data_IF_182656184281
#
_entry.id   IF_182656184281
#
_cell.length_a   1.000
_cell.length_b   1.000
_cell.length_c   1.000
_cell.angle_alpha   90.00
_cell.angle_beta   90.00
_cell.angle_gamma   90.00
#
_symmetry.space_group_name_H-M   'P 1'
#
loop_
_entity.id
_entity.type
_entity.pdbx_description
1 polymer ?
#
# COMPACT_ATOMS: atom_id res chain seq x y z
N UNK A 1 -0.37 16.35 -2.80
CA UNK A 1 0.58 17.34 -2.55
C UNK A 1 -0.16 18.45 -1.43
N UNK A 2 0.56 18.58 -0.72
CA UNK A 2 -0.27 19.88 0.21
C UNK A 2 -0.09 21.81 -0.84
N UNK A 3 -1.04 22.53 -0.38
CA UNK A 3 -1.12 23.83 -0.46
C UNK A 3 -0.41 24.52 0.46
N UNK A 4 0.88 24.48 1.48
CA UNK A 4 1.39 25.35 2.00
C UNK A 4 2.64 25.35 1.18
N UNK A 5 2.88 26.79 0.73
CA UNK A 5 4.18 27.27 0.66
C UNK A 5 4.91 26.51 0.66
N UNK A 6 5.92 25.72 -0.26
CA UNK A 6 7.09 25.15 -0.20
C UNK A 6 8.52 25.79 -0.96
N UNK A 7 9.74 25.97 0.20
CA UNK A 7 10.58 26.74 -0.86
C UNK A 7 11.62 25.58 -1.17
N UNK A 8 11.74 24.59 -2.45
CA UNK A 8 12.36 23.53 -3.00
C UNK A 8 14.03 24.04 -3.10
N UNK A 9 14.22 25.10 -3.43
CA UNK A 9 15.46 25.50 -3.92
C UNK A 9 16.03 26.10 -2.39
N UNK A 10 15.56 26.53 -1.86
CA UNK A 10 16.10 27.22 -0.61
C UNK A 10 17.06 28.58 -0.68
N UNK A 11 16.19 29.35 -1.77
CA UNK A 11 16.38 30.72 -1.95
C UNK A 11 15.78 31.48 -1.10
N UNK A 12 14.67 31.17 -0.57
CA UNK A 12 13.70 32.12 1.22
C UNK A 12 12.68 32.38 0.20
N UNK A 13 12.19 32.51 -0.95
CA UNK A 13 10.62 32.20 -1.71
C UNK A 13 10.00 31.01 -1.78
N UNK A 14 8.94 31.05 -2.35
CA UNK A 14 8.03 29.23 -1.71
C UNK A 14 6.66 29.98 -2.89
N UNK A 15 6.75 28.63 -3.82
CA UNK A 15 5.94 27.99 -4.95
C UNK A 15 6.14 29.62 -5.95
N UNK A 16 7.34 30.02 -6.44
CA UNK A 16 7.02 31.61 -7.29
C UNK A 16 7.44 30.69 -8.56
N UNK A 17 8.24 29.67 -9.10
CA UNK A 17 8.19 29.33 -10.22
C UNK A 17 7.73 28.10 -10.88
N UNK A 18 6.91 27.67 -10.57
CA UNK A 18 6.17 26.70 -11.45
C UNK A 18 5.81 26.12 -12.71
N UNK A 19 5.84 25.59 -13.65
CA UNK A 19 4.87 25.34 -14.92
C UNK A 19 4.20 25.97 -15.41
N UNK A 20 4.52 26.40 -16.40
CA UNK A 20 3.40 27.68 -17.00
C UNK A 20 2.81 27.23 -18.19
N UNK A 21 1.52 27.47 -18.86
CA UNK A 21 1.50 27.00 -19.68
C UNK A 21 1.67 27.77 -21.17
N UNK A 22 2.98 27.63 -21.37
CA UNK A 22 2.97 28.91 -22.76
C UNK A 22 2.51 29.21 -23.97
N UNK A 23 2.03 27.83 -24.54
CA UNK A 23 1.32 27.54 -25.79
C UNK A 23 0.01 27.50 -25.66
N UNK A 24 -0.12 27.73 -24.35
CA UNK A 24 -2.26 28.34 -24.14
C UNK A 24 -2.92 27.55 -24.34
N UNK A 25 -2.69 25.65 -24.81
CA UNK A 25 -3.22 24.52 -25.06
C UNK A 25 -4.08 24.15 -23.72
N UNK A 26 -4.09 24.91 -22.79
CA UNK A 26 -4.12 24.23 -21.05
C UNK A 26 -3.98 23.00 -21.03
N UNK A 27 -2.86 22.45 -20.82
CA UNK A 27 -1.78 21.28 -20.63
C UNK A 27 -0.53 21.92 -20.85
N UNK A 28 0.44 21.57 -19.31
CA UNK A 28 1.68 21.64 -19.26
C UNK A 28 1.67 20.28 -19.70
N UNK A 29 3.18 20.29 -21.11
CA UNK A 29 3.90 19.24 -21.63
C UNK A 29 5.14 19.73 -21.83
N UNK A 30 5.80 19.44 -23.01
CA UNK A 30 7.28 19.39 -22.71
C UNK A 30 8.64 20.28 -23.77
N UNK A 31 9.26 20.71 -22.82
CA UNK A 31 10.12 21.58 -23.91
C UNK A 31 11.30 20.31 -24.61
N UNK A 32 11.53 20.53 -25.48
CA UNK A 32 12.92 20.18 -26.27
C UNK A 32 13.56 21.02 -27.47
N UNK A 33 15.04 21.02 -27.36
CA UNK A 33 15.93 22.17 -28.32
C UNK A 33 16.53 20.86 -29.30
N UNK A 34 16.76 21.39 -30.75
CA UNK A 34 17.37 20.64 -31.94
C UNK A 34 19.04 21.64 -31.42
N UNK A 35 19.66 20.68 -31.35
CA UNK A 35 21.14 20.87 -31.18
C UNK A 35 22.59 20.14 -32.17
N UNK A 36 23.78 20.62 -32.18
CA UNK A 36 24.46 20.16 -33.15
C UNK A 36 24.66 18.79 -32.71
N UNK A 37 24.72 17.65 -33.58
CA UNK A 37 24.57 16.65 -33.47
C UNK A 37 25.89 16.59 -32.65
N UNK A 38 25.80 15.57 -31.50
CA UNK A 38 26.84 14.75 -30.60
C UNK A 38 27.07 16.05 -29.34
N UNK A 39 25.75 16.94 -29.01
CA UNK A 39 26.13 17.92 -27.97
C UNK A 39 24.75 17.73 -27.14
N UNK A 40 23.59 16.43 -27.88
CA UNK A 40 22.40 16.65 -27.34
C UNK A 40 22.60 15.29 -26.68
N UNK A 41 21.61 15.48 -25.51
CA UNK A 41 21.72 13.97 -24.93
C UNK A 41 20.58 12.80 -25.21
N UNK A 42 19.56 13.37 -26.22
CA UNK A 42 18.50 12.63 -26.81
C UNK A 42 18.70 12.45 -28.30
N UNK A 43 18.49 11.65 -29.02
CA UNK A 43 17.60 12.22 -30.60
C UNK A 43 16.33 11.38 -30.85
N UNK A 44 15.71 12.02 -31.84
CA UNK A 44 14.61 11.58 -32.35
C UNK A 44 14.63 10.06 -32.75
N UNK A 45 13.59 9.34 -32.29
CA UNK A 45 13.12 8.03 -33.23
C UNK A 45 13.52 7.57 -34.20
N UNK A 46 13.61 6.33 -34.77
CA UNK A 46 13.79 6.70 -36.58
C UNK A 46 12.20 6.08 -36.98
N UNK A 47 11.62 5.41 -36.63
CA UNK A 47 9.96 4.75 -37.07
C UNK A 47 9.02 6.09 -36.23
N UNK A 48 9.32 7.00 -35.27
CA UNK A 48 8.41 8.06 -35.03
C UNK A 48 9.19 9.30 -34.38
N UNK A 49 9.19 10.44 -35.39
CA UNK A 49 9.72 11.81 -34.48
C UNK A 49 9.04 12.10 -33.76
N UNK A 50 7.80 12.42 -33.07
CA UNK A 50 7.51 12.55 -31.76
C UNK A 50 8.16 11.90 -30.33
N UNK A 51 8.70 10.82 -31.04
CA UNK A 51 9.82 9.88 -29.72
C UNK A 51 10.50 11.01 -29.45
N UNK A 52 11.12 11.09 -28.25
CA UNK A 52 12.56 11.15 -28.02
C UNK A 52 12.92 9.95 -27.34
N UNK A 53 14.60 9.89 -27.75
CA UNK A 53 15.18 8.45 -27.12
C UNK A 53 16.66 8.83 -26.45
N UNK A 54 16.48 8.62 -24.92
CA UNK A 54 17.99 9.29 -24.43
C UNK A 54 19.43 8.41 -24.84
N UNK A 55 19.85 9.31 -25.43
CA UNK A 55 21.23 8.42 -26.10
C UNK A 55 22.46 7.83 -25.31
N UNK A 56 23.15 6.44 -25.32
CA UNK A 56 23.71 5.91 -24.32
C UNK A 56 25.13 6.38 -24.74
N UNK A 57 25.90 5.92 -23.31
CA UNK A 57 26.96 6.53 -23.46
C UNK A 57 27.98 6.12 -24.92
N UNK A 58 28.54 7.11 -25.47
CA UNK A 58 29.55 7.10 -26.79
C UNK A 58 28.33 7.24 -28.23
N UNK A 59 27.23 7.36 -27.86
CA UNK A 59 26.17 7.66 -29.03
C UNK A 59 26.11 9.15 -29.28
N UNK A 60 25.63 9.64 -30.39
CA UNK A 60 25.81 10.68 -30.39
C UNK A 60 24.16 11.70 -30.37
N UNK A 61 23.45 12.42 -29.92
CA UNK A 61 22.19 12.96 -29.89
C UNK A 61 21.99 14.18 -30.82
N UNK A 62 21.42 14.81 -31.07
CA UNK A 62 20.61 15.73 -31.43
C UNK A 62 20.04 16.45 -30.97
N UNK A 63 19.25 16.73 -29.97
CA UNK A 63 18.52 17.25 -28.88
C UNK A 63 18.65 17.24 -27.19
N UNK A 64 18.10 18.19 -27.05
CA UNK A 64 18.21 18.79 -25.56
C UNK A 64 16.66 18.26 -25.23
N UNK A 65 16.52 17.68 -23.67
CA UNK A 65 15.09 17.49 -23.36
C UNK A 65 15.34 18.62 -21.97
N UNK A 66 14.29 19.47 -22.17
CA UNK A 66 14.51 20.78 -21.52
C UNK A 66 13.71 20.68 -19.83
N UNK A 67 12.32 19.48 -19.90
CA UNK A 67 11.76 19.49 -18.61
C UNK A 67 10.09 19.55 -18.95
N UNK A 68 9.33 19.98 -18.43
CA UNK A 68 7.86 20.65 -18.48
C UNK A 68 8.37 22.33 -18.70
N UNK A 69 7.04 22.96 -19.52
CA UNK A 69 7.36 24.06 -20.02
C UNK A 69 6.83 25.05 -18.98
N UNK A 70 7.57 25.84 -18.98
CA UNK A 70 7.72 27.29 -18.30
C UNK A 70 8.53 28.19 -18.13
N UNK A 71 8.99 29.59 -17.75
CA UNK A 71 9.92 30.26 -17.92
C UNK A 71 10.52 30.50 -16.71
N UNK A 72 11.54 31.30 -16.41
CA UNK A 72 12.42 31.62 -15.24
C UNK A 72 11.23 33.20 -14.43
N UNK A 73 10.20 32.89 -13.43
CA UNK A 73 9.04 33.34 -13.16
C UNK A 73 10.06 34.34 -12.55
N UNK A 74 11.29 33.59 -11.49
CA UNK A 74 12.04 35.14 -9.91
C UNK A 74 13.10 35.18 -11.10
N UNK A 75 13.55 34.75 -12.20
CA UNK A 75 15.00 35.41 -12.55
C UNK A 75 16.11 35.42 -12.16
N UNK A 76 16.17 33.87 -11.40
CA UNK A 76 17.68 33.51 -11.00
C UNK A 76 18.41 32.63 -11.88
N UNK A 77 17.62 32.31 -13.21
CA UNK A 77 18.19 31.27 -14.62
C UNK A 77 17.64 29.98 -14.18
N UNK A 78 17.18 29.23 -13.70
CA UNK A 78 16.32 27.95 -13.85
C UNK A 78 14.68 28.20 -14.18
N UNK A 79 13.95 27.47 -14.18
CA UNK A 79 13.13 27.11 -14.58
C UNK A 79 12.13 25.89 -13.98
N UNK A 80 10.87 25.93 -13.23
CA UNK A 80 9.98 25.11 -12.37
C UNK A 80 10.64 25.07 -11.53
N UNK A 81 11.80 24.83 -10.83
CA UNK A 81 12.34 24.61 -9.37
C UNK A 81 11.49 24.57 -8.50
N UNK A 82 10.50 25.78 -8.63
CA UNK A 82 9.80 25.65 -6.97
C UNK A 82 8.09 25.92 -7.68
N UNK A 83 7.79 24.37 -8.09
CA UNK A 83 6.49 24.46 -8.18
C UNK A 83 5.36 24.28 -6.78
N UNK A 84 3.99 24.35 -6.96
CA UNK A 84 3.23 24.62 -6.02
C UNK A 84 3.25 23.33 -4.91
N UNK A 85 3.44 23.98 -3.72
CA UNK A 85 3.54 22.58 -2.93
C UNK A 85 3.91 21.40 -2.79
N UNK A 86 5.28 20.71 -2.92
CA UNK A 86 6.17 20.34 -2.73
C UNK A 86 6.22 19.21 -2.00
N UNK A 87 5.08 19.15 -0.94
CA UNK A 87 4.54 18.08 0.19
C UNK A 87 4.06 16.74 -0.70
N UNK A 88 4.94 15.07 -0.48
CA UNK A 88 4.08 14.05 -0.48
C UNK A 88 3.60 13.87 0.81
N UNK A 89 2.14 13.60 1.15
CA UNK A 89 1.52 13.11 2.65
C UNK A 89 1.88 11.64 2.57
N UNK A 90 1.88 10.89 1.40
CA UNK A 90 2.49 9.55 1.92
C UNK A 90 3.72 9.09 1.84
N UNK A 91 4.67 10.23 2.85
CA UNK A 91 6.06 10.33 3.37
C UNK A 91 6.37 11.33 4.78
N UNK A 92 5.09 11.36 5.24
CA UNK A 92 4.59 12.64 6.60
C UNK A 92 3.89 11.31 7.30
N UNK A 93 3.93 10.23 7.49
CA UNK A 93 3.90 8.83 8.80
C UNK A 93 4.99 8.45 9.34
N UNK A 94 4.32 8.64 10.87
CA UNK A 94 5.70 8.68 11.64
C UNK A 94 6.07 7.28 11.73
N UNK A 95 6.03 5.96 11.00
CA UNK A 95 6.28 5.11 11.45
C UNK A 95 7.86 5.07 10.18
N UNK A 96 9.27 5.04 10.91
CA UNK A 96 9.99 4.98 9.78
C UNK A 96 10.47 6.12 9.30
N UNK A 97 9.57 7.43 9.25
CA UNK A 97 9.76 8.60 8.71
C UNK A 97 11.41 9.57 9.13
N UNK A 98 11.82 9.68 7.99
CA UNK A 98 12.93 10.17 7.76
C UNK A 98 12.82 11.94 7.18
N UNK A 99 13.62 12.29 7.84
CA UNK A 99 13.56 14.22 7.42
C UNK A 99 13.78 14.83 6.15
N UNK A 100 13.49 15.63 5.59
CA UNK A 100 13.27 16.20 4.05
C UNK A 100 14.31 15.85 3.29
N UNK A 101 15.67 16.20 4.10
CA UNK A 101 17.05 15.88 3.07
C UNK A 101 17.12 14.61 2.78
N UNK A 102 16.49 13.53 3.53
CA UNK A 102 16.90 11.82 3.00
C UNK A 102 15.16 11.40 2.07
N UNK A 103 14.50 12.27 2.55
CA UNK A 103 12.70 11.68 2.08
C UNK A 103 12.67 13.10 1.61
N UNK A 104 12.57 13.82 0.58
CA UNK A 104 11.62 14.59 -0.38
C UNK A 104 10.16 14.17 0.00
N UNK A 105 9.48 15.87 0.37
CA UNK A 105 7.92 15.87 0.65
C UNK A 105 7.53 15.18 2.19
N UNK A 106 8.40 15.18 2.52
CA UNK A 106 8.51 14.34 3.66
C UNK A 106 7.56 15.47 5.23
N UNK A 107 8.26 16.61 5.13
CA UNK A 107 7.79 18.22 5.70
C UNK A 107 8.30 17.99 6.71
N UNK A 108 8.63 19.28 8.06
CA UNK A 108 9.31 19.29 9.27
C UNK A 108 9.15 18.25 9.99
N UNK A 109 8.36 17.61 10.52
CA UNK A 109 8.07 15.88 11.20
C UNK A 109 6.91 15.72 10.67
N UNK A 110 7.26 14.64 11.50
CA UNK A 110 6.13 13.40 11.06
C UNK A 110 4.44 13.61 11.88
N UNK A 111 3.73 13.84 10.45
CA UNK A 111 2.18 14.45 10.70
C UNK A 111 2.13 15.86 11.05
N UNK A 112 3.03 16.62 10.30
CA UNK A 112 3.16 18.01 10.88
C UNK A 112 1.93 18.71 9.61
N UNK A 113 1.41 18.00 8.46
CA UNK A 113 0.15 18.34 8.20
C UNK A 113 -1.18 17.74 8.29
N UNK A 114 -2.50 18.44 8.49
CA UNK A 114 -3.71 18.47 9.27
C UNK A 114 -4.34 17.16 8.49
N UNK A 115 -3.85 16.51 7.84
CA UNK A 115 -4.30 15.61 6.57
C UNK A 115 -4.16 14.19 7.27
N UNK A 116 -2.75 13.81 7.23
CA UNK A 116 -1.87 13.06 7.72
C UNK A 116 -1.93 12.66 9.45
N UNK A 117 -2.31 14.04 10.34
CA UNK A 117 -2.21 14.07 11.69
C UNK A 117 -4.03 13.53 11.94
N UNK A 118 -5.16 14.06 10.75
CA UNK A 118 -6.54 13.61 11.00
C UNK A 118 -6.72 12.35 10.96
N UNK A 119 -5.99 11.57 10.01
CA UNK A 119 -5.79 10.10 9.63
C UNK A 119 -5.08 8.93 10.57
N UNK A 120 -4.06 9.72 11.40
CA UNK A 120 -3.49 9.26 12.25
C UNK A 120 -4.41 9.31 13.37
N UNK A 121 -4.94 10.45 14.11
CA UNK A 121 -6.10 10.35 15.02
C UNK A 121 -7.36 9.26 15.23
N UNK A 122 -7.51 8.72 13.51
CA UNK A 122 -8.68 8.01 12.93
C UNK A 122 -8.01 6.78 13.50
N UNK A 123 -6.98 6.34 12.57
CA UNK A 123 -6.61 5.00 13.22
C UNK A 123 -6.80 4.28 13.97
N UNK A 124 -5.45 4.97 14.79
CA UNK A 124 -5.62 5.27 16.48
C UNK A 124 -6.93 4.76 17.50
N UNK A 125 -7.88 5.71 16.96
CA UNK A 125 -8.97 5.44 17.72
C UNK A 125 -9.84 4.54 17.47
N UNK A 126 -9.33 4.04 16.24
CA UNK A 126 -9.87 2.38 15.86
C UNK A 126 -8.95 1.14 15.79
N UNK A 127 -8.72 0.70 16.47
CA UNK A 127 -7.41 -0.52 17.29
C UNK A 127 -8.43 -1.63 16.80
N UNK A 128 -9.48 -2.07 16.37
CA UNK A 128 -10.33 -2.78 15.79
C UNK A 128 -10.33 -3.13 14.13
N UNK A 129 -8.88 -2.07 13.78
CA UNK A 129 -9.04 -1.89 12.25
C UNK A 129 -8.03 -3.39 12.05
N UNK A 130 -8.46 -4.41 11.56
CA UNK A 130 -7.43 -5.34 10.93
C UNK A 130 -7.08 -5.27 8.91
N UNK A 131 -7.76 -4.95 8.55
CA UNK A 131 -7.04 -4.48 6.89
C UNK A 131 -7.07 -3.01 6.56
N UNK A 132 -6.48 -2.54 5.97
CA UNK A 132 -6.81 -1.13 4.95
C UNK A 132 -6.11 -1.42 3.38
N UNK A 133 -7.08 -0.43 2.57
CA UNK A 133 -5.89 -0.03 1.19
C UNK A 133 -5.90 1.04 0.90
N UNK A 134 -4.87 1.64 0.24
CA UNK A 134 -4.83 2.93 -0.23
C UNK A 134 -4.59 2.94 -1.89
N UNK A 135 -5.04 3.84 -2.69
CA UNK A 135 -5.28 4.08 -3.82
C UNK A 135 -3.91 5.07 -4.45
N UNK A 136 -3.40 5.01 -5.10
CA UNK A 136 -2.27 5.84 -5.90
C UNK A 136 -2.22 5.88 -7.57
N UNK A 137 -1.86 6.39 -8.10
CA UNK A 137 -1.52 5.98 -9.25
C UNK A 137 -0.20 6.51 -9.65
N UNK A 138 0.22 5.86 -10.42
CA UNK A 138 -0.07 4.61 -11.95
C UNK A 138 0.77 3.61 -12.17
N UNK A 139 0.31 2.57 -12.95
CA UNK A 139 1.43 1.36 -13.10
C UNK A 139 0.47 0.15 -12.74
N UNK A 140 -0.48 -0.16 -12.00
CA UNK A 140 -1.06 -1.50 -12.12
C UNK A 140 -0.29 -2.49 -10.87
N UNK A 141 -0.44 -1.95 -9.87
CA UNK A 141 0.44 -2.20 -8.85
C UNK A 141 -0.77 -2.82 -8.32
N UNK A 142 -0.18 -4.58 -6.76
CA UNK A 142 -1.01 -3.79 -5.85
C UNK A 142 0.25 -3.98 -4.80
N UNK A 143 0.70 -3.11 -4.13
CA UNK A 143 1.88 -2.89 -3.06
C UNK A 143 1.90 -3.21 -1.47
N UNK A 144 2.94 -4.15 -1.11
CA UNK A 144 2.66 -4.05 0.23
C UNK A 144 4.25 -3.42 0.99
N UNK A 145 4.45 -3.47 1.77
CA UNK A 145 5.43 -2.89 2.60
C UNK A 145 6.46 -4.54 2.68
N UNK A 146 7.76 -3.74 3.15
CA UNK A 146 8.27 -2.92 3.86
C UNK A 146 8.58 -1.67 2.65
N UNK A 147 8.67 -0.36 3.21
CA UNK A 147 8.93 0.32 2.07
C UNK A 147 10.51 1.01 2.01
N UNK A 148 11.35 0.13 2.69
CA UNK A 148 12.68 0.46 2.97
C UNK A 148 13.41 -0.68 3.58
N UNK A 149 14.86 -0.53 3.49
CA UNK A 149 15.76 -2.23 3.28
C UNK A 149 15.88 -2.31 4.85
N UNK A 150 16.16 -1.04 5.66
CA UNK A 150 16.36 -0.89 7.14
C UNK A 150 15.04 -1.47 8.19
N UNK A 151 13.85 -1.76 7.12
CA UNK A 151 12.99 -1.87 8.05
C UNK A 151 12.73 -3.83 8.45
N UNK A 152 13.85 -4.28 7.50
CA UNK A 152 13.85 -5.85 7.52
C UNK A 152 12.49 -6.52 6.47
N UNK A 153 12.05 -7.29 6.31
CA UNK A 153 11.12 -8.87 5.99
C UNK A 153 10.24 -8.76 6.84
N UNK A 154 8.67 -8.21 6.51
CA UNK A 154 8.00 -8.74 7.05
C UNK A 154 7.90 -10.35 7.92
N UNK A 155 7.64 -10.59 9.05
CA UNK A 155 7.47 -11.77 9.55
C UNK A 155 6.84 -13.19 8.50
N UNK A 156 7.18 -14.31 9.04
CA UNK A 156 6.79 -15.17 7.75
C UNK A 156 5.29 -15.58 7.53
N UNK A 157 5.07 -15.52 9.06
CA UNK A 157 3.60 -15.77 9.30
C UNK A 157 2.31 -14.68 8.73
N UNK A 158 3.11 -13.28 9.04
CA UNK A 158 2.12 -12.09 7.95
C UNK A 158 2.79 -12.25 6.48
N UNK A 159 4.02 -12.77 5.82
CA UNK A 159 4.14 -12.54 4.75
C UNK A 159 3.23 -13.47 3.92
N UNK A 160 2.74 -15.16 4.54
CA UNK A 160 2.27 -15.47 3.79
C UNK A 160 1.00 -15.20 3.90
N UNK A 161 -0.15 -14.41 4.21
CA UNK A 161 -0.92 -13.80 4.41
C UNK A 161 -0.88 -12.48 3.28
N UNK A 162 -0.30 -11.42 3.53
CA UNK A 162 0.12 -10.77 1.66
C UNK A 162 0.40 -11.66 0.80
N UNK A 163 0.95 -12.86 0.86
CA UNK A 163 1.59 -13.35 -0.28
C UNK A 163 -0.18 -13.90 -0.82
N UNK A 164 -0.77 -14.42 0.13
CA UNK A 164 -2.19 -15.54 -0.72
C UNK A 164 -3.00 -13.82 -1.15
N UNK A 165 -3.49 -12.46 -0.70
CA UNK A 165 -3.98 -12.15 -0.45
C UNK A 165 -3.83 -11.41 -2.07
N UNK A 166 -2.55 -10.72 -1.60
CA UNK A 166 -2.16 -9.97 -3.19
C UNK A 166 -1.92 -10.86 -4.11
N UNK A 167 -1.45 -12.20 -4.57
CA UNK A 167 -1.99 -12.83 -5.32
C UNK A 167 -2.90 -13.28 -6.11
N UNK A 168 -4.23 -13.80 -5.22
CA UNK A 168 -5.50 -13.57 -5.85
C UNK A 168 -5.90 -11.82 -6.20
N UNK A 169 -5.29 -11.02 -5.39
CA UNK A 169 -5.60 -9.88 -6.11
C UNK A 169 -5.30 -9.37 -7.56
N UNK A 170 -4.13 -10.04 -8.14
CA UNK A 170 -4.06 -10.17 -9.53
C UNK A 170 -4.77 -10.90 -10.33
N UNK A 171 -5.07 -11.86 -9.85
CA UNK A 171 -6.29 -12.38 -10.65
C UNK A 171 -7.62 -11.61 -10.98
N UNK A 172 -8.09 -11.02 -9.88
CA UNK A 172 -9.46 -10.09 -9.78
C UNK A 172 -8.55 -8.66 -10.47
N UNK A 173 -7.17 -7.90 -10.97
CA UNK A 173 -7.13 -7.09 -11.46
C UNK A 173 -6.24 -7.41 -12.36
N UNK A 174 -6.88 -8.26 -13.34
CA UNK A 174 -6.20 -8.61 -14.61
C UNK A 174 -4.87 -7.41 -15.48
N UNK A 175 -3.46 -7.92 -15.07
CA UNK A 175 -2.22 -7.20 -15.53
C UNK A 175 -2.00 -6.62 -14.30
N UNK A 176 -2.11 -6.45 -13.39
CA UNK A 176 -1.73 -5.98 -11.80
C UNK A 176 -0.52 -6.77 -11.27
N UNK A 177 0.53 -6.37 -10.56
CA UNK A 177 1.45 -6.98 -10.14
C UNK A 177 1.12 -6.96 -8.63
N UNK A 178 1.22 -8.14 -8.01
CA UNK A 178 1.69 -8.35 -6.82
C UNK A 178 2.84 -7.97 -6.03
N UNK A 179 3.92 -6.85 -5.61
CA UNK A 179 5.00 -6.69 -5.57
C UNK A 179 5.38 -6.14 -4.30
N UNK A 180 6.91 -5.79 -3.55
CA UNK A 180 7.53 -5.46 -2.46
C UNK A 180 7.85 -3.68 -3.11
N UNK A 181 7.56 -2.77 -1.89
CA UNK A 181 7.92 -1.05 -2.67
C UNK A 181 9.28 -1.31 -2.59
N UNK A 182 10.53 -1.41 -1.62
CA UNK A 182 11.47 -0.90 -1.66
C UNK A 182 12.53 -2.27 -2.55
N UNK A 183 11.56 -3.14 -2.70
CA UNK A 183 12.64 -4.39 -3.73
C UNK A 183 12.32 -4.26 -5.12
N UNK A 184 10.99 -4.06 -5.33
CA UNK A 184 10.49 -4.29 -6.88
C UNK A 184 10.24 -2.10 -7.50
N UNK A 185 10.28 -1.05 -6.42
CA UNK A 185 10.08 0.08 -7.13
C UNK A 185 11.36 0.61 -6.39
N UNK A 186 11.25 1.69 -5.42
CA UNK A 186 12.12 2.36 -4.19
C UNK A 186 12.09 2.49 -3.35
N UNK A 187 13.09 3.02 -2.54
CA UNK A 187 13.22 2.98 -1.14
C UNK A 187 11.72 4.36 -0.54
N UNK A 188 10.88 4.05 -0.24
CA UNK A 188 10.14 4.78 0.79
C UNK A 188 10.11 5.15 2.13
N UNK A 189 10.22 6.13 3.09
CA UNK A 189 10.05 6.62 4.13
C UNK A 189 9.03 7.16 4.72
N UNK A 190 8.23 6.95 5.98
CA UNK A 190 7.11 7.71 6.09
C UNK A 190 5.52 6.85 5.38
N UNK A 191 5.84 6.16 4.82
CA UNK A 191 4.71 5.51 4.10
C UNK A 191 3.64 5.41 5.16
N UNK A 192 1.90 5.23 4.49
CA UNK A 192 1.31 4.98 4.78
C UNK A 192 0.61 3.67 5.29
N UNK A 193 1.24 2.32 4.64
CA UNK A 193 0.82 1.22 4.53
C UNK A 193 2.48 0.73 5.53
N UNK A 194 3.01 1.08 6.01
CA UNK A 194 3.86 0.98 6.43
C UNK A 194 3.46 1.13 8.09
N UNK A 195 3.30 2.65 8.21
CA UNK A 195 2.58 2.99 9.31
C UNK A 195 1.47 2.05 10.07
N UNK A 196 0.62 1.59 9.07
CA UNK A 196 -0.56 1.41 9.35
C UNK A 196 -0.90 -0.36 9.60
N UNK A 197 0.76 -1.31 9.21
CA UNK A 197 1.05 -2.39 9.52
C UNK A 197 1.55 -2.52 10.85
N UNK A 198 2.74 -1.37 11.03
CA UNK A 198 4.02 -1.33 12.00
C UNK A 198 3.02 -1.09 13.32
N UNK A 199 2.35 -0.25 13.37
CA UNK A 199 1.82 0.50 14.68
C UNK A 199 0.43 -0.15 15.04
N UNK A 200 -0.61 -0.67 13.94
CA UNK A 200 -1.83 -1.41 13.97
C UNK A 200 -1.76 -2.75 14.25
N UNK A 201 -0.80 -3.53 13.31
CA UNK A 201 -0.71 -4.82 12.95
C UNK A 201 -1.87 -4.86 12.17
N UNK A 202 -2.09 -4.21 11.60
CA UNK A 202 -3.37 -4.30 10.52
C UNK A 202 -2.85 -4.98 9.03
N UNK A 203 -3.24 -5.78 8.30
CA UNK A 203 -2.88 -6.05 6.95
C UNK A 203 -3.29 -5.13 5.97
N UNK A 204 -2.47 -3.93 5.26
CA UNK A 204 -2.45 -2.97 3.91
C UNK A 204 -1.56 -3.41 3.14
N UNK A 205 -2.50 -2.73 2.24
CA UNK A 205 -2.27 -2.76 0.64
C UNK A 205 -2.26 -1.51 0.10
N UNK A 206 -1.64 -0.93 -1.13
CA UNK A 206 -1.68 -0.05 -1.64
C UNK A 206 -1.86 -0.20 -3.09
N UNK A 207 -2.79 0.34 -3.76
CA UNK A 207 -2.88 0.08 -5.44
C UNK A 207 -2.35 1.03 -6.27
N UNK A 208 -1.32 1.17 -7.12
CA UNK A 208 -1.08 2.04 -8.24
C UNK A 208 -2.18 1.81 -9.22
N UNK A 209 -3.40 2.95 -9.09
CA UNK A 209 -4.21 2.77 -10.11
C UNK A 209 -4.10 2.63 -11.50
N UNK A 210 -4.71 1.82 -12.36
CA UNK A 210 -5.05 2.15 -13.88
C UNK A 210 -3.48 1.76 -14.15
N UNK A 211 -3.61 0.35 -15.58
CA UNK A 211 -2.56 -0.27 -16.32
C UNK A 211 -2.55 0.20 -17.40
N UNK A 212 -1.60 0.57 -18.18
CA UNK A 212 -0.71 0.34 -20.00
C UNK A 212 -1.59 -0.82 -19.84
N UNK A 213 -2.91 -0.69 -21.67
CA UNK A 213 -3.22 -1.69 -21.67
C UNK A 213 -2.06 -2.73 -22.53
N UNK A 214 -1.01 -2.00 -22.83
CA UNK A 214 0.18 -2.57 -23.43
C UNK A 214 1.16 -3.33 -23.03
N UNK A 215 1.66 -3.01 -21.58
CA UNK A 215 2.02 -3.47 -20.17
C UNK A 215 1.31 -4.81 -20.24
N UNK A 216 0.13 -4.77 -19.67
CA UNK A 216 -1.01 -6.05 -19.52
C UNK A 216 -0.66 -6.98 -20.21
N UNK A 217 -0.61 -7.35 -21.65
CA UNK A 217 0.18 -7.92 -22.67
C UNK A 217 1.33 -8.56 -22.84
N UNK A 218 1.85 -8.09 -22.55
CA UNK A 218 3.54 -8.04 -22.14
C UNK A 218 3.73 -9.37 -21.21
N UNK A 219 4.60 -10.88 -21.93
CA UNK A 219 4.94 -11.85 -21.10
C UNK A 219 5.96 -11.31 -19.85
N UNK A 220 5.39 -11.77 -18.54
CA UNK A 220 5.99 -11.46 -17.33
C UNK A 220 7.33 -11.94 -17.73
N UNK A 221 8.55 -10.41 -17.46
CA UNK A 221 9.57 -10.73 -17.35
C UNK A 221 10.24 -11.93 -16.48
N UNK A 222 10.79 -13.10 -16.56
CA UNK A 222 11.39 -13.78 -15.56
C UNK A 222 12.22 -12.86 -14.66
N UNK A 223 12.28 -13.38 -13.59
CA UNK A 223 12.51 -12.74 -12.26
C UNK A 223 14.65 -12.22 -12.41
N UNK A 224 15.04 -13.18 -13.58
CA UNK A 224 16.67 -12.77 -13.95
C UNK A 224 16.22 -11.53 -14.81
N UNK A 225 15.45 -11.36 -15.74
CA UNK A 225 16.05 -10.31 -16.74
C UNK A 225 14.95 -9.00 -15.89
N UNK A 226 14.68 -8.54 -15.01
CA UNK A 226 14.21 -7.90 -13.81
C UNK A 226 15.39 -7.14 -13.55
N UNK A 227 15.76 -6.32 -14.38
CA UNK A 227 16.59 -4.88 -14.40
C UNK A 227 16.23 -4.16 -16.00
N UNK A 228 15.73 -3.58 -16.53
CA UNK A 228 15.12 -2.58 -16.99
C UNK A 228 15.92 -1.15 -15.86
N UNK A 229 16.86 -0.67 -16.38
CA UNK A 229 17.37 0.52 -15.67
C UNK A 229 16.51 1.24 -16.04
N UNK A 230 15.85 1.51 -14.75
CA UNK A 230 14.53 2.36 -14.75
C UNK A 230 14.94 4.24 -15.02
N UNK A 231 15.67 4.28 -14.81
CA UNK A 231 16.71 5.84 -15.39
C UNK A 231 16.83 6.09 -16.46
N UNK A 232 16.72 4.39 -17.25
CA UNK A 232 16.94 4.82 -18.64
C UNK A 232 15.38 5.06 -19.29
N UNK A 233 14.12 4.31 -18.88
CA UNK A 233 12.73 4.29 -19.09
C UNK A 233 12.61 6.07 -18.34
N UNK A 234 12.54 6.69 -17.47
CA UNK A 234 12.71 7.83 -17.05
C UNK A 234 12.82 8.75 -17.86
N UNK A 235 14.25 8.98 -18.77
CA UNK A 235 14.40 9.23 -19.92
C UNK A 235 13.78 9.43 -21.16
N UNK A 236 12.79 9.04 -21.53
CA UNK A 236 12.59 8.45 -22.98
C UNK A 236 10.95 9.24 -22.17
N UNK A 237 10.80 10.39 -23.96
CA UNK A 237 9.65 11.15 -24.03
C UNK A 237 8.62 10.02 -24.95
N UNK A 238 8.00 9.01 -24.56
CA UNK A 238 7.09 8.16 -25.39
C UNK A 238 7.82 7.05 -25.70
N UNK A 239 7.12 5.85 -26.23
CA UNK A 239 7.32 4.42 -26.82
C UNK A 239 6.65 4.55 -27.85
N UNK A 240 7.20 3.61 -28.89
CA UNK A 240 5.97 3.62 -30.25
C UNK A 240 4.93 3.10 -29.56
N UNK A 241 4.85 1.66 -28.85
CA UNK A 241 3.93 1.39 -28.75
C UNK A 241 2.90 2.21 -27.74
N UNK A 242 3.22 3.07 -27.07
CA UNK A 242 2.55 3.91 -26.43
C UNK A 242 1.76 5.30 -28.08
N UNK A 243 2.41 6.17 -28.18
CA UNK A 243 1.96 6.13 -29.54
C UNK A 243 1.14 5.61 -30.41
N UNK A 244 0.76 4.46 -30.57
CA UNK A 244 0.20 3.64 -31.70
C UNK A 244 -1.21 3.24 -30.45
N UNK A 245 -1.12 3.49 -29.19
CA UNK A 245 -2.12 3.55 -28.34
C UNK A 245 -3.22 4.60 -28.39
N UNK A 246 -2.10 5.58 -28.37
CA UNK A 246 -2.84 7.41 -28.48
C UNK A 246 -3.05 7.60 -29.58
N UNK A 247 -2.77 7.06 -30.70
CA UNK A 247 -3.11 7.11 -32.38
C UNK A 247 -4.71 6.29 -32.37
N UNK A 248 -4.69 4.74 -31.99
CA UNK A 248 -5.46 3.96 -32.22
C UNK A 248 -6.62 3.81 -31.55
N UNK A 249 -6.35 4.18 -30.15
CA UNK A 249 -7.01 4.10 -28.79
C UNK A 249 -7.96 5.04 -28.53
N UNK A 250 -6.62 6.36 -28.64
CA UNK A 250 -7.35 7.77 -27.64
C UNK A 250 -7.12 8.86 -28.21
N UNK A 251 -7.30 8.34 -30.00
CA UNK A 251 -7.40 9.57 -31.64
C UNK A 251 -6.59 10.90 -31.12
N UNK A 252 -5.35 10.39 -30.79
CA UNK A 252 -4.39 11.73 -30.55
C UNK A 252 -4.62 12.80 -29.11
N UNK A 253 -6.04 12.32 -28.76
CA UNK A 253 -6.16 13.53 -27.34
C UNK A 253 -5.38 13.50 -26.50
N UNK A 254 -4.50 12.73 -26.39
CA UNK A 254 -3.59 12.97 -25.31
C UNK A 254 -2.33 13.55 -25.39
N UNK A 255 -1.75 14.08 -27.01
CA UNK A 255 -0.61 13.88 -27.57
C UNK A 255 -0.87 15.55 -27.81
N UNK A 256 -0.14 16.56 -27.62
CA UNK A 256 0.14 18.00 -28.29
C UNK A 256 1.36 17.57 -29.13
N UNK A 257 1.50 17.92 -30.59
CA UNK A 257 1.86 17.97 -31.43
C UNK A 257 3.37 18.86 -31.59
N UNK A 258 4.57 18.88 -31.47
CA UNK A 258 5.47 19.72 -31.14
C UNK A 258 5.57 21.06 -32.19
N UNK A 259 5.91 21.82 -31.68
CA UNK A 259 5.26 23.27 -32.45
C UNK A 259 6.44 23.99 -31.67
N UNK A 260 7.16 24.59 -33.02
CA UNK A 260 7.85 25.64 -32.51
C UNK A 260 8.09 27.01 -31.38
N UNK A 261 8.78 27.13 -30.42
CA UNK A 261 8.07 28.29 -29.37
C UNK A 261 9.71 29.32 -29.66
N UNK A 262 9.71 29.79 -29.29
CA UNK A 262 10.62 31.37 -29.04
C UNK A 262 10.66 31.81 -27.21
N UNK A 263 11.58 30.49 -26.60
CA UNK A 263 11.47 30.43 -25.24
C UNK A 263 12.35 31.88 -24.67
N UNK A 264 12.27 33.17 -24.02
CA UNK A 264 12.95 33.68 -23.21
C UNK A 264 14.37 33.43 -22.81
N UNK A 265 14.96 32.23 -22.37
CA UNK A 265 16.44 31.74 -21.87
C UNK A 265 16.62 30.73 -23.02
N UNK A 266 15.82 30.18 -23.10
CA UNK A 266 16.70 29.02 -23.84
C UNK A 266 16.86 29.26 -25.87
N UNK A 267 15.95 29.95 -26.06
CA UNK A 267 15.40 30.37 -27.65
C UNK A 267 14.72 29.67 -28.35
N UNK A 268 15.35 29.09 -29.28
CA UNK A 268 14.36 28.36 -30.14
C UNK A 268 14.43 27.43 -29.71
N UNK A 269 13.06 26.74 -29.24
CA UNK A 269 12.89 24.59 -28.89
C UNK A 269 11.21 24.90 -29.72
N UNK A 270 10.77 23.63 -29.43
CA UNK A 270 9.80 22.66 -29.14
C UNK A 270 8.99 22.66 -28.18
N UNK A 271 7.63 22.85 -28.15
CA UNK A 271 6.95 22.46 -26.98
C UNK A 271 5.76 21.83 -27.78
N UNK A 272 5.34 20.51 -26.68
CA UNK A 272 4.71 19.31 -27.22
C UNK A 272 5.05 18.15 -26.30
N UNK A 273 4.57 17.09 -26.61
CA UNK A 273 4.53 15.79 -25.93
C UNK A 273 3.07 14.72 -25.66
N UNK A 274 3.57 14.14 -24.68
CA UNK A 274 2.05 13.54 -23.61
C UNK A 274 1.81 14.25 -22.45
N UNK A 275 0.34 14.72 -23.04
CA UNK A 275 -0.32 15.75 -21.65
C UNK A 275 0.11 14.75 -20.33
N UNK A 276 0.30 15.57 -19.26
CA UNK A 276 0.49 15.00 -18.18
C UNK A 276 -0.87 14.09 -17.54
N UNK A 277 -2.24 14.23 -17.71
CA UNK A 277 -3.32 13.24 -17.36
C UNK A 277 -3.30 12.28 -18.82
N UNK A 278 -2.71 12.22 -19.46
CA UNK A 278 -2.38 10.94 -20.57
C UNK A 278 -2.38 9.71 -20.36
N UNK A 279 -1.31 9.72 -19.38
CA UNK A 279 -0.38 8.38 -18.78
C UNK A 279 -0.82 8.77 -17.15
N UNK A 280 -1.39 9.08 -16.78
CA UNK A 280 -1.75 9.28 -14.72
C UNK A 280 -3.11 8.83 -14.42
N UNK A 281 -4.08 9.20 -15.34
CA UNK A 281 -5.19 8.81 -14.91
C UNK A 281 -5.91 7.74 -16.23
N UNK A 282 -6.90 7.13 -16.40
CA UNK A 282 -7.11 6.38 -16.93
C UNK A 282 -8.01 6.84 -18.19
N UNK A 283 -8.21 6.12 -19.39
CA UNK A 283 -9.13 7.21 -20.42
C UNK A 283 -10.69 6.80 -19.96
N UNK A 284 -11.72 7.82 -19.84
CA UNK A 284 -12.87 7.66 -19.39
C UNK A 284 -14.04 6.60 -19.65
N UNK A 285 -13.26 5.83 -20.34
CA UNK A 285 -14.16 4.56 -21.08
C UNK A 285 -13.39 3.17 -20.12
N UNK A 286 -12.07 3.63 -19.30
CA UNK A 286 -11.53 2.52 -18.60
C UNK A 286 -11.93 2.82 -17.40
N UNK A 287 -12.87 4.20 -17.04
CA UNK A 287 -12.71 4.58 -15.46
C UNK A 287 -13.70 3.90 -14.58
N UNK A 288 -14.95 3.08 -15.34
CA UNK A 288 -15.78 2.46 -14.50
C UNK A 288 -15.18 0.80 -14.36
N UNK A 289 -14.44 0.02 -15.37
CA UNK A 289 -13.85 -0.97 -14.86
C UNK A 289 -12.60 -0.90 -14.38
N UNK A 290 -11.88 -0.03 -14.24
CA UNK A 290 -10.58 0.15 -13.05
C UNK A 290 -11.15 0.09 -11.44
N UNK A 291 -12.03 1.17 -11.54
CA UNK A 291 -12.69 1.28 -10.46
C UNK A 291 -13.56 0.22 -9.89
N UNK A 292 -14.46 -0.78 -10.81
CA UNK A 292 -14.99 -1.75 -10.61
C UNK A 292 -14.45 -2.99 -10.01
N UNK A 293 -13.18 -2.99 -10.49
CA UNK A 293 -11.98 -4.30 -10.15
C UNK A 293 -11.49 -3.93 -9.15
N UNK A 294 -10.83 -2.60 -9.06
CA UNK A 294 -10.42 -2.45 -7.42
C UNK A 294 -11.33 -2.43 -6.10
N UNK A 295 -12.78 -2.19 -6.73
CA UNK A 295 -13.49 -2.26 -5.75
C UNK A 295 -13.94 -3.50 -5.34
N UNK A 296 -13.70 -4.79 -6.10
CA UNK A 296 -13.97 -6.13 -5.89
C UNK A 296 -12.63 -6.84 -5.22
N UNK A 297 -11.59 -6.17 -5.80
CA UNK A 297 -10.21 -6.58 -4.67
C UNK A 297 -10.25 -5.79 -2.99
N UNK A 298 -11.23 -4.70 -3.00
CA UNK A 298 -11.14 -4.23 -1.41
C UNK A 298 -12.26 -5.59 -0.94
N UNK A 299 -13.57 -5.83 -1.56
CA UNK A 299 -14.35 -6.86 -0.99
C UNK A 299 -14.01 -7.99 -0.99
N UNK A 300 -13.05 -8.64 -1.69
CA UNK A 300 -12.09 -9.75 -1.32
C UNK A 300 -10.94 -9.53 -0.26
N UNK A 301 -10.58 -9.25 -0.21
CA UNK A 301 -9.67 -8.48 0.77
C UNK A 301 -10.21 -8.76 2.24
N UNK A 302 -11.43 -7.85 1.73
CA UNK A 302 -12.31 -7.97 3.73
C UNK A 302 -13.14 -9.07 3.90
N UNK A 303 -13.29 -9.68 3.14
CA UNK A 303 -13.92 -11.46 3.38
C UNK A 303 -13.12 -12.16 3.74
N UNK A 304 -11.30 -11.64 3.25
CA UNK A 304 -10.05 -12.43 3.86
C UNK A 304 -9.63 -12.25 5.23
N UNK A 305 -10.47 -11.12 6.21
CA UNK A 305 -10.32 -10.23 7.15
C UNK A 305 -10.30 -11.34 8.65
N UNK A 306 -10.34 -11.61 9.43
CA UNK A 306 -10.51 -12.69 10.15
C UNK A 306 -11.65 -13.02 11.07
N UNK A 307 -12.85 -13.81 10.68
CA UNK A 307 -13.77 -14.83 10.86
C UNK A 307 -13.82 -15.48 11.52
N UNK A 308 -14.02 -15.17 13.22
CA UNK A 308 -13.76 -16.46 14.07
C UNK A 308 -14.78 -16.81 14.92
N UNK A 309 -15.10 -17.96 15.12
CA UNK A 309 -16.36 -19.04 15.25
C UNK A 309 -15.98 -19.72 16.62
N UNK A 310 -16.97 -20.13 17.83
CA UNK A 310 -16.86 -20.96 18.41
C UNK A 310 -17.30 -22.48 18.37
N UNK A 311 -16.55 -23.20 17.51
CA UNK A 311 -17.10 -24.30 16.53
C UNK A 311 -17.22 -25.43 17.34
N UNK A 312 -16.80 -25.61 18.79
CA UNK A 312 -17.27 -26.49 19.42
C UNK A 312 -16.71 -25.78 20.84
N UNK A 313 -17.85 -26.64 21.68
CA UNK A 313 -18.01 -26.31 23.52
C UNK A 313 -18.72 -27.71 24.05
N UNK A 314 -17.87 -28.25 24.75
CA UNK A 314 -18.50 -29.57 25.16
C UNK A 314 -17.98 -29.55 26.57
N UNK A 315 -19.02 -30.43 27.08
CA UNK A 315 -19.02 -29.95 28.83
C UNK A 315 -18.93 -31.74 29.36
N UNK A 316 -18.77 -31.80 29.71
CA UNK A 316 -18.35 -33.59 30.47
C UNK A 316 -18.44 -33.14 32.61
N UNK A 317 -19.44 -33.48 33.12
CA UNK A 317 -19.56 -33.71 34.38
C UNK A 317 -18.29 -34.85 34.85
N UNK A 318 -17.70 -34.01 36.47
CA UNK A 318 -16.60 -34.73 36.72
C UNK A 318 -17.04 -35.30 38.11
N UNK A 319 -17.66 -34.12 38.91
CA UNK A 319 -18.09 -34.36 40.39
C UNK A 319 -19.76 -33.14 40.42
N UNK A 320 -20.11 -33.30 41.64
CA UNK A 320 -21.44 -32.62 41.77
C UNK A 320 -21.38 -30.52 40.90
N UNK A 321 -20.23 -29.93 40.99
CA UNK A 321 -20.28 -28.72 40.57
C UNK A 321 -19.03 -28.66 39.63
N UNK A 322 -18.04 -29.74 39.46
CA UNK A 322 -16.89 -29.72 38.62
C UNK A 322 -17.26 -30.04 37.04
N UNK A 323 -16.47 -29.46 36.27
CA UNK A 323 -17.23 -30.26 34.70
C UNK A 323 -15.26 -29.55 34.17
N UNK A 324 -15.45 -30.69 33.06
CA UNK A 324 -14.49 -30.42 32.53
C UNK A 324 -14.86 -29.86 30.93
N UNK A 325 -14.65 -28.57 30.09
CA UNK A 325 -14.91 -27.73 29.37
C UNK A 325 -13.90 -27.78 27.89
N UNK A 326 -13.96 -28.49 26.91
CA UNK A 326 -13.63 -28.57 25.30
C UNK A 326 -14.04 -27.53 24.59
N UNK A 327 -13.22 -26.84 24.42
CA UNK A 327 -13.51 -25.16 23.69
C UNK A 327 -12.42 -25.38 22.00
N UNK A 328 -13.23 -25.25 21.18
CA UNK A 328 -12.38 -24.79 20.29
C UNK A 328 -13.25 -23.46 19.54
N UNK A 329 -11.64 -22.80 19.10
CA UNK A 329 -12.07 -21.86 18.47
C UNK A 329 -11.48 -21.68 16.62
N UNK A 330 -12.07 -21.56 15.90
CA UNK A 330 -11.64 -21.54 15.02
C UNK A 330 -11.49 -19.93 13.83
N UNK A 331 -10.81 -19.71 12.84
CA UNK A 331 -10.72 -18.70 12.09
C UNK A 331 -10.68 -19.24 10.79
N UNK A 332 -12.05 -19.05 9.84
CA UNK A 332 -12.21 -19.41 8.74
C UNK A 332 -11.81 -18.64 7.34
N UNK A 333 -10.74 -17.56 7.75
CA UNK A 333 -10.22 -17.14 6.62
C UNK A 333 -8.13 -16.69 7.30
N UNK A 334 -7.51 -16.73 5.91
CA UNK A 334 -6.80 -16.64 6.03
C UNK A 334 -5.66 -15.59 6.66
N UNK A 335 -6.63 -14.33 7.14
CA UNK A 335 -5.77 -13.53 7.85
C UNK A 335 -5.85 -14.09 9.16
N UNK A 336 -4.74 -13.71 10.31
CA UNK A 336 -4.70 -13.86 11.46
C UNK A 336 -5.47 -13.00 12.38
N UNK A 337 -6.07 -13.72 12.88
CA UNK A 337 -6.77 -12.06 14.18
C UNK A 337 -5.59 -11.35 14.81
N UNK A 338 -4.37 -11.94 14.82
CA UNK A 338 -2.93 -11.27 15.58
C UNK A 338 -2.33 -11.30 14.93
N UNK A 339 -1.72 -10.51 13.84
CA UNK A 339 -0.76 -10.17 13.10
C UNK A 339 0.88 -10.53 13.98
N UNK A 340 1.27 -11.20 13.61
CA UNK A 340 3.03 -11.34 13.80
C UNK A 340 3.84 -10.05 14.29
N UNK A 341 3.51 -9.46 13.99
CA UNK A 341 4.10 -7.83 14.21
C UNK A 341 3.32 -7.45 15.31
N UNK A 342 2.14 -7.34 15.41
CA UNK A 342 1.50 -7.47 16.67
C UNK A 342 2.07 -8.13 18.01
N UNK A 343 1.83 -9.68 17.82
CA UNK A 343 2.23 -10.14 18.85
C UNK A 343 3.78 -10.07 19.50
N UNK A 344 4.90 -10.06 18.74
CA UNK A 344 5.88 -9.52 18.56
C UNK A 344 6.12 -8.58 19.39
N UNK A 345 5.50 -6.91 18.90
CA UNK A 345 5.77 -5.80 19.95
C UNK A 345 5.03 -5.30 20.88
N UNK A 346 3.76 -6.31 20.87
CA UNK A 346 2.35 -6.00 21.60
C UNK A 346 1.84 -5.13 21.70
N UNK A 347 1.93 -4.78 19.95
CA UNK A 347 0.48 -3.41 19.94
C UNK A 347 -0.64 -3.65 20.56
N UNK A 348 -1.15 -4.19 20.88
CA UNK A 348 -2.77 -4.50 21.43
C UNK A 348 -2.81 -5.74 22.20
N UNK A 349 -3.90 -5.75 23.26
CA UNK A 349 -4.42 -6.83 24.11
C UNK A 349 -4.42 -8.04 23.87
N UNK A 350 -3.61 -8.90 24.57
CA UNK A 350 -4.68 -10.22 24.27
C UNK A 350 -5.74 -10.55 23.78
N UNK A 351 -6.33 -11.66 22.64
CA UNK A 351 -7.79 -11.78 22.98
C UNK A 351 -7.68 -12.86 24.61
N UNK A 352 -9.12 -12.74 25.03
CA UNK A 352 -9.53 -13.58 25.88
C UNK A 352 -10.68 -14.10 25.80
N UNK A 353 -10.76 -15.75 26.42
CA UNK A 353 -11.89 -16.10 26.93
C UNK A 353 -12.33 -16.16 28.43
N UNK A 354 -13.91 -15.58 28.48
CA UNK A 354 -14.53 -15.41 29.59
C UNK A 354 -15.19 -16.61 29.75
N UNK A 355 -15.40 -16.93 31.12
CA UNK A 355 -16.98 -17.71 31.37
C UNK A 355 -17.65 -16.42 32.40
N UNK A 356 -19.42 -16.94 31.96
CA UNK A 356 -20.39 -15.59 32.63
C UNK A 356 -21.27 -16.69 33.09
N UNK A 357 -21.31 -16.12 34.43
CA UNK A 357 -22.75 -17.11 34.95
C UNK A 357 -22.66 -17.23 36.36
N UNK A 358 -23.42 -18.06 36.70
CA UNK A 358 -23.56 -18.29 38.14
C UNK A 358 -22.77 -19.10 38.97
N UNK A 359 -21.99 -18.44 39.98
CA UNK A 359 -21.05 -18.97 40.52
C UNK A 359 -19.75 -19.92 39.52
N UNK A 360 -19.05 -19.18 39.09
CA UNK A 360 -18.58 -19.68 37.71
C UNK A 360 -16.90 -19.68 38.38
N UNK A 361 -15.77 -20.25 38.34
CA UNK A 361 -14.65 -20.26 38.45
C UNK A 361 -13.89 -21.33 37.96
N UNK A 362 -12.68 -20.68 37.15
CA UNK A 362 -11.91 -21.43 36.39
C UNK A 362 -10.61 -21.62 37.58
N UNK A 363 -11.07 -23.08 37.41
CA UNK A 363 -9.30 -23.82 38.58
C UNK A 363 -8.48 -24.08 37.54
N UNK A 364 -8.22 -24.42 35.93
CA UNK A 364 -7.35 -24.93 35.15
C UNK A 364 -7.51 -24.37 33.97
N UNK A 365 -6.77 -23.95 33.35
CA UNK A 365 -7.13 -24.32 31.51
C UNK A 365 -5.44 -24.02 30.99
N UNK A 366 -5.78 -25.17 29.48
CA UNK A 366 -4.74 -25.17 29.02
C UNK A 366 -5.00 -25.20 27.35
N UNK A 367 -4.15 -24.63 26.70
CA UNK A 367 -4.04 -24.92 24.63
C UNK A 367 -4.07 -26.60 24.82
N UNK A 368 -4.99 -27.25 24.33
CA UNK A 368 -5.23 -29.05 24.50
C UNK A 368 -4.15 -29.12 22.87
N UNK A 369 -3.30 -29.90 23.36
CA UNK A 369 -1.82 -29.44 22.54
C UNK A 369 -2.05 -31.45 21.43
N UNK A 370 -2.61 -32.27 22.23
CA UNK A 370 -2.94 -33.56 22.03
C UNK A 370 -4.29 -33.79 22.28
N UNK A 371 -5.64 -33.82 21.72
CA UNK A 371 -6.46 -34.13 22.12
C UNK A 371 -7.37 -36.12 22.97
N UNK A 372 -6.33 -37.19 22.03
CA UNK A 372 -5.90 -38.60 22.40
C UNK A 372 -5.48 -38.67 23.98
N UNK A 373 -4.31 -38.15 24.07
CA UNK A 373 -3.45 -38.15 24.83
C UNK A 373 -4.01 -37.44 26.36
N UNK A 374 -4.92 -36.15 26.02
CA UNK A 374 -5.38 -35.04 26.87
C UNK A 374 -4.44 -33.98 27.00
N UNK A 375 -3.04 -34.33 26.45
CA UNK A 375 -2.14 -33.33 26.81
C UNK A 375 -2.28 -31.68 26.75
N UNK A 376 -1.61 -31.11 27.84
CA UNK A 376 -2.41 -29.48 27.99
C UNK A 376 -0.91 -28.63 27.57
N UNK A 377 -1.09 -27.71 27.47
CA UNK A 377 -0.19 -26.22 27.62
C UNK A 377 -0.46 -25.57 28.53
N UNK A 378 -0.27 -25.38 29.71
CA UNK A 378 -1.05 -24.19 30.71
C UNK A 378 -1.23 -22.73 29.69
N UNK A 379 -2.10 -21.88 30.42
CA UNK A 379 -2.77 -20.59 29.86
C UNK A 379 -2.43 -19.78 31.26
N UNK A 380 -2.36 -18.88 31.16
CA UNK A 380 -2.55 -17.99 32.02
C UNK A 380 -3.79 -17.49 32.11
N UNK A 381 -4.77 -17.44 33.63
CA UNK A 381 -6.00 -17.44 34.27
C UNK A 381 -5.53 -15.93 34.86
N UNK A 382 -5.95 -15.18 34.43
CA UNK A 382 -6.70 -13.58 35.49
C UNK A 382 -8.06 -13.38 35.64
N UNK A 383 -8.24 -13.61 36.94
CA UNK A 383 -9.88 -13.69 37.89
C UNK A 383 -10.52 -14.22 36.53
N UNK A 384 -10.78 -15.65 36.15
CA UNK A 384 -11.83 -16.18 35.27
C UNK A 384 -11.37 -15.65 33.84
N UNK A 385 -10.73 -15.21 33.42
CA UNK A 385 -10.65 -14.85 31.90
C UNK A 385 -8.76 -15.23 31.85
N UNK A 386 -9.07 -16.03 30.57
CA UNK A 386 -7.54 -16.68 29.72
C UNK A 386 -7.36 -15.65 28.83
N UNK A 387 -6.12 -15.45 28.78
CA UNK A 387 -4.93 -15.14 28.31
C UNK A 387 -5.20 -15.58 26.99
N UNK A 388 -5.29 -15.43 25.52
CA UNK A 388 -4.79 -15.70 24.31
C UNK A 388 -3.86 -14.95 23.47
N UNK A 389 -2.31 -15.15 23.80
CA UNK A 389 -1.32 -14.33 23.81
C UNK A 389 -1.29 -13.98 22.09
N UNK A 390 -1.29 -15.33 21.44
CA UNK A 390 -0.97 -15.44 20.05
C UNK A 390 -2.76 -15.46 19.22
N UNK A 391 -3.37 -15.55 19.55
CA UNK A 391 -4.70 -15.15 19.12
C UNK A 391 -5.27 -16.90 17.97
N UNK A 392 -6.34 -16.58 17.20
CA UNK A 392 -6.25 -17.87 16.05
C UNK A 392 -5.84 -17.77 14.82
N UNK A 393 -4.55 -18.24 14.43
CA UNK A 393 -4.40 -18.56 13.12
C UNK A 393 -5.40 -18.39 12.11
N UNK A 394 -4.55 -17.75 10.78
CA UNK A 394 -6.02 -17.72 9.94
C UNK A 394 -6.23 -19.26 9.17
N UNK A 395 -6.96 -19.90 8.29
CA UNK A 395 -7.40 -20.98 7.97
C UNK A 395 -6.69 -22.14 9.18
N UNK A 396 -7.41 -21.60 10.51
CA UNK A 396 -6.65 -22.52 11.86
C UNK A 396 -7.84 -22.43 13.19
N UNK A 397 -7.08 -23.05 13.91
CA UNK A 397 -7.66 -23.37 15.07
C UNK A 397 -6.72 -23.34 16.62
N UNK A 398 -7.89 -22.70 17.72
CA UNK A 398 -6.88 -23.23 18.49
C UNK A 398 -8.15 -23.90 19.82
N UNK A 399 -7.67 -24.84 20.29
CA UNK A 399 -8.62 -25.75 21.24
C UNK A 399 -7.82 -25.69 22.82
N UNK A 400 -8.61 -25.88 23.51
CA UNK A 400 -8.53 -25.22 24.85
C UNK A 400 -9.57 -26.10 25.75
N UNK A 401 -8.59 -26.97 26.91
CA UNK A 401 -9.13 -27.54 28.02
C UNK A 401 -9.16 -26.93 29.28
N UNK A 402 -10.81 -26.91 29.60
CA UNK A 402 -10.66 -26.08 30.81
C UNK A 402 -11.62 -26.62 31.99
N UNK A 403 -11.30 -26.62 33.29
CA UNK A 403 -11.82 -27.43 34.44
C UNK A 403 -12.20 -25.95 35.23
N UNK A 404 -13.52 -26.30 35.20
CA UNK A 404 -14.10 -25.14 36.28
C UNK A 404 -15.49 -26.04 37.14
N UNK A 405 -15.46 -24.49 38.09
CA UNK A 405 -16.66 -24.54 39.17
C UNK A 405 -17.66 -23.86 38.59
N UNK A 406 -18.89 -24.45 38.24
CA UNK A 406 -20.18 -23.75 38.02
C UNK A 406 -21.28 -24.42 38.09
N UNK A 407 -22.51 -23.65 38.33
CA UNK A 407 -24.14 -23.90 38.65
C UNK A 407 -24.56 -23.00 37.71
N UNK A 408 -25.89 -24.57 36.95
CA UNK A 408 -26.67 -23.92 36.07
C UNK A 408 -26.22 -23.99 34.46
N UNK A 409 -25.99 -22.57 34.40
CA UNK A 409 -25.98 -22.39 32.94
C UNK A 409 -25.26 -21.39 32.84
N UNK A 410 -23.61 -21.35 32.09
CA UNK A 410 -22.49 -20.93 32.08
C UNK A 410 -22.99 -19.93 30.23
N UNK A 411 -22.08 -19.08 30.09
CA UNK A 411 -21.69 -18.49 28.99
C UNK A 411 -20.39 -18.31 28.45
N UNK A 412 -19.71 -19.01 27.05
CA UNK A 412 -18.63 -18.83 27.11
C UNK A 412 -18.94 -18.04 25.78
N UNK A 413 -17.57 -16.73 26.57
CA UNK A 413 -17.29 -15.21 25.57
C UNK A 413 -15.95 -15.58 25.08
N UNK A 414 -15.83 -15.43 23.86
CA UNK A 414 -14.35 -15.17 23.05
C UNK A 414 -14.23 -13.48 22.83
N UNK A 415 -13.79 -12.94 23.03
CA UNK A 415 -13.56 -11.57 22.92
C UNK A 415 -12.02 -11.10 22.31
N UNK A 416 -11.96 -10.96 20.84
CA UNK A 416 -11.21 -10.60 20.42
C UNK A 416 -10.89 -9.27 19.53
N UNK A 417 -9.84 -8.87 19.77
CA UNK A 417 -9.89 -6.93 19.39
C UNK A 417 -10.16 -7.01 17.77
N UNK A 418 -9.78 -7.90 16.95
CA UNK A 418 -9.96 -7.83 15.23
C UNK A 418 -10.79 -8.38 14.49
N UNK A 419 -10.73 -9.85 15.79
CA UNK A 419 -11.96 -10.71 14.96
C UNK A 419 -13.36 -10.71 15.49
N UNK A 420 -13.69 -9.75 16.77
CA UNK A 420 -14.90 -9.60 17.44
C UNK A 420 -15.12 -10.31 18.40
N UNK A 421 -16.12 -10.09 18.95
CA UNK A 421 -16.96 -10.94 20.37
C UNK A 421 -17.84 -12.10 19.74
N UNK A 422 -17.39 -13.19 20.29
CA UNK A 422 -18.09 -14.67 20.19
C UNK A 422 -18.81 -14.90 21.28
N UNK A 423 -20.03 -15.59 21.10
CA UNK A 423 -20.44 -16.11 22.55
C UNK A 423 -21.63 -17.55 22.15
N UNK A 424 -21.29 -18.44 23.16
CA UNK A 424 -21.56 -19.81 23.14
C UNK A 424 -22.37 -19.91 24.48
N UNK A 425 -23.82 -20.59 24.68
CA UNK A 425 -24.39 -20.58 25.96
C UNK A 425 -24.44 -21.88 26.35
N UNK A 426 -24.20 -22.81 27.22
CA UNK A 426 -24.31 -24.43 27.82
C UNK A 426 -24.98 -24.08 29.09
N UNK A 427 -25.81 -25.72 29.16
CA UNK A 427 -26.52 -25.84 30.11
C UNK A 427 -25.23 -26.64 30.81
N UNK A 428 -25.52 -26.75 32.26
CA UNK A 428 -25.03 -27.73 33.21
C UNK A 428 -25.96 -28.34 33.87
N UNK A 429 -26.06 -29.75 33.42
CA UNK A 429 -26.48 -30.76 33.81
C UNK A 429 -26.12 -31.54 34.90
#
# INVERSE_FOLDING_TARGET
SGLMPYDEDRDGLADEDGPDDLDGDGSITMMRKKVPLGTGTHRLHPDDSRILVRVKPGEKGDYLLLGEEGIDNDGDGQINEDGPGGYDLNRNFGFNWQPEYVQRGAGDFPFCFPETAALRDFILSHPNIAGAQSFHNYGGMILRGPGAKNMGEYLPADRQVYDFVGRNGEKILPGYRYIVVYKDMYTVYGGTIDFIYNVLGAFTFSNELDQDPLEAQRPRPTREEESPDIRAMLGQVGRLEEMEYHDLVLLGEHFTPWKPYKHPLFGEIEIGGIKKFGRRVPPTFKLAETCHRNAAFCFYHADQLPRLEISKAEIKKISSSLYQLDLSVVNSRVTNNMSAVAIQNKLHRPDEVRLEGKKVKVIAAGYLIDEFRGLTRPLKIIKNRLLIENGVPGFGRINLRLLIEAEGRIEVVYDSLKGGLKRKSLALD
#
